data_IF_537523777278
#
_entry.id   IF_537523777278
#
_cell.length_a   1.000
_cell.length_b   1.000
_cell.length_c   1.000
_cell.angle_alpha   90.00
_cell.angle_beta   90.00
_cell.angle_gamma   90.00
#
_symmetry.space_group_name_H-M   'P 1'
#
loop_
_entity.id
_entity.type
_entity.pdbx_description
1 polymer ?
#
# COMPACT_ATOMS: atom_id res chain seq x y z
N UNK A 1 4.52 -6.77 22.64
CA UNK A 1 4.97 -5.50 21.88
C UNK A 1 4.66 -6.07 20.55
N UNK A 2 3.71 -5.41 19.46
CA UNK A 2 3.69 -5.65 17.78
C UNK A 2 2.84 -6.91 17.50
N UNK A 3 2.34 -7.62 18.65
CA UNK A 3 1.50 -9.10 18.73
C UNK A 3 0.35 -9.07 17.46
N UNK A 4 -0.18 -7.87 17.38
CA UNK A 4 -1.28 -8.09 16.18
C UNK A 4 -0.80 -7.61 14.63
N UNK A 5 0.80 -7.20 14.79
CA UNK A 5 0.82 -7.00 13.53
C UNK A 5 1.52 -8.05 12.81
N UNK A 6 1.63 -8.64 11.56
CA UNK A 6 1.72 -9.49 11.06
C UNK A 6 3.22 -9.67 9.68
N UNK A 7 3.92 -10.69 10.26
CA UNK A 7 5.40 -10.30 9.12
C UNK A 7 6.09 -9.32 9.76
N UNK A 8 7.18 -8.97 9.03
CA UNK A 8 8.32 -8.04 9.29
C UNK A 8 9.01 -8.30 10.41
N UNK A 9 9.07 -9.39 11.34
CA UNK A 9 10.02 -9.86 12.33
C UNK A 9 11.00 -9.37 12.52
N UNK A 10 11.77 -9.16 11.80
CA UNK A 10 13.23 -8.71 11.62
C UNK A 10 12.88 -6.87 12.07
N UNK A 11 11.93 -6.25 11.19
CA UNK A 11 11.50 -5.08 11.79
C UNK A 11 11.45 -4.91 13.41
N UNK A 12 10.55 -5.73 13.73
CA UNK A 12 9.80 -5.57 14.92
C UNK A 12 10.76 -5.75 16.03
N UNK A 13 11.87 -6.63 16.03
CA UNK A 13 12.71 -7.21 16.88
C UNK A 13 14.17 -5.95 17.28
N UNK A 14 14.02 -5.56 16.01
CA UNK A 14 14.76 -3.54 15.80
C UNK A 14 14.34 -3.15 16.68
N UNK A 15 12.82 -2.65 16.52
CA UNK A 15 12.05 -1.40 17.10
C UNK A 15 11.87 -1.86 18.48
N UNK A 16 11.78 -3.11 18.82
CA UNK A 16 11.58 -3.80 20.52
C UNK A 16 13.25 -3.31 20.89
N UNK A 17 14.10 -3.46 20.46
CA UNK A 17 16.04 -3.27 20.81
C UNK A 17 15.79 -1.91 21.21
N UNK A 18 15.23 -0.94 19.98
CA UNK A 18 15.50 0.61 20.15
C UNK A 18 14.44 0.85 21.50
N UNK A 19 12.92 0.34 21.92
CA UNK A 19 12.65 0.77 22.97
C UNK A 19 13.29 0.27 24.06
N UNK A 20 13.73 -0.77 24.19
CA UNK A 20 13.83 -1.47 25.42
C UNK A 20 15.46 -0.64 25.62
N UNK A 21 16.14 0.13 24.77
CA UNK A 21 17.45 0.83 25.26
C UNK A 21 17.25 2.12 25.14
N UNK A 22 15.78 2.67 25.00
CA UNK A 22 15.55 4.11 24.83
C UNK A 22 16.47 4.31 23.78
N UNK A 23 17.12 4.04 23.10
CA UNK A 23 18.01 4.33 21.73
C UNK A 23 17.25 4.64 19.97
N UNK A 24 16.71 5.71 20.33
CA UNK A 24 15.64 6.04 19.01
C UNK A 24 16.54 7.05 18.02
N UNK A 25 16.87 6.67 16.56
CA UNK A 25 17.22 7.52 15.77
C UNK A 25 16.25 8.95 15.84
N UNK A 26 16.73 9.31 15.06
CA UNK A 26 15.92 10.63 14.98
C UNK A 26 14.72 10.66 13.93
N UNK A 27 15.32 9.98 12.75
CA UNK A 27 14.41 9.44 11.58
C UNK A 27 14.79 8.04 10.78
N UNK A 28 13.25 7.84 10.40
CA UNK A 28 13.48 6.54 9.82
C UNK A 28 12.32 6.62 9.04
N UNK A 29 13.04 5.71 7.79
CA UNK A 29 11.77 5.72 6.65
C UNK A 29 11.49 4.04 6.43
N UNK A 30 9.93 3.65 6.87
CA UNK A 30 9.26 2.70 6.06
C UNK A 30 8.72 2.73 5.74
N UNK A 31 9.50 1.48 4.05
CA UNK A 31 9.48 1.59 3.04
C UNK A 31 8.84 0.01 2.49
N UNK A 32 8.02 0.04 1.30
CA UNK A 32 7.49 -1.33 0.92
C UNK A 32 6.17 -1.11 0.65
N UNK A 33 5.49 -2.18 0.05
CA UNK A 33 4.23 -2.60 -0.83
C UNK A 33 2.90 -1.83 0.30
N UNK A 34 1.87 -1.25 0.00
CA UNK A 34 0.71 -0.75 0.61
C UNK A 34 0.01 -2.43 0.91
N UNK A 35 -0.25 -1.95 2.31
CA UNK A 35 -1.00 -3.17 3.29
C UNK A 35 0.02 -4.03 3.73
N UNK A 36 0.93 -3.95 3.98
CA UNK A 36 2.26 -4.67 4.76
C UNK A 36 2.18 -4.53 6.13
N UNK A 37 1.18 -3.16 6.67
CA UNK A 37 1.75 -3.18 7.98
C UNK A 37 2.22 -2.17 8.61
N UNK A 38 3.03 -1.48 7.43
CA UNK A 38 3.75 -0.29 7.85
C UNK A 38 3.31 1.19 8.63
N UNK A 39 1.97 1.23 8.12
CA UNK A 39 1.40 2.58 9.48
C UNK A 39 1.19 2.30 10.86
N UNK A 40 0.69 0.81 10.77
CA UNK A 40 -0.10 0.50 11.64
C UNK A 40 1.45 -0.02 12.95
N UNK A 41 2.79 -0.25 12.54
CA UNK A 41 3.59 -0.56 12.97
C UNK A 41 4.39 1.06 13.48
N UNK A 42 4.36 1.58 12.56
CA UNK A 42 4.91 3.20 13.27
C UNK A 42 3.54 4.06 14.04
N UNK A 43 2.91 3.49 14.04
CA UNK A 43 1.78 4.17 14.88
C UNK A 43 1.98 3.49 16.29
N UNK A 44 1.99 2.31 16.42
CA UNK A 44 2.31 1.74 17.48
C UNK A 44 3.67 1.68 18.06
N UNK A 45 4.42 1.82 17.63
CA UNK A 45 5.78 2.65 17.48
C UNK A 45 6.13 3.59 18.65
N UNK A 46 5.65 4.71 17.61
CA UNK A 46 4.82 5.96 18.40
C UNK A 46 4.33 6.17 19.73
N UNK A 47 3.23 5.05 19.96
CA UNK A 47 3.14 4.69 21.04
C UNK A 47 3.64 4.27 22.15
N UNK A 48 4.59 3.55 22.02
CA UNK A 48 5.73 3.05 22.81
C UNK A 48 7.29 4.02 23.27
N UNK A 49 7.06 5.22 22.01
CA UNK A 49 8.30 5.86 22.01
C UNK A 49 8.14 6.94 23.06
N UNK A 50 6.17 7.14 23.00
CA UNK A 50 5.44 8.28 23.90
C UNK A 50 5.30 7.67 25.48
N UNK A 51 5.59 6.48 25.45
CA UNK A 51 5.00 5.83 27.03
C UNK A 51 3.40 6.48 27.51
N UNK A 52 2.96 6.88 26.16
CA UNK A 52 1.52 7.94 26.41
C UNK A 52 0.38 7.21 25.59
N UNK A 53 -1.12 6.71 26.05
CA UNK A 53 -1.78 6.13 25.42
C UNK A 53 -2.59 7.04 24.75
N UNK A 54 -2.44 8.79 25.18
CA UNK A 54 -3.19 9.62 24.58
C UNK A 54 -2.39 10.17 23.33
N UNK A 55 -1.15 9.80 23.42
CA UNK A 55 -0.45 10.10 22.23
C UNK A 55 -0.64 12.45 22.21
N UNK A 56 -0.54 12.20 23.26
CA UNK A 56 -0.26 13.76 23.18
C UNK A 56 0.88 14.48 21.92
N UNK A 57 1.66 14.50 22.48
CA UNK A 57 3.07 14.41 21.52
C UNK A 57 3.37 14.08 20.27
N UNK A 58 2.24 12.91 19.80
CA UNK A 58 1.91 12.52 18.52
C UNK A 58 1.36 13.43 17.19
N UNK A 59 2.25 13.71 16.08
CA UNK A 59 1.15 14.45 15.20
C UNK A 59 1.75 13.90 13.56
N UNK A 60 0.58 13.51 13.56
CA UNK A 60 0.72 12.58 11.72
C UNK A 60 0.49 13.79 10.67
N UNK A 61 1.19 13.87 9.86
CA UNK A 61 0.83 14.43 8.08
C UNK A 61 0.30 13.75 7.01
N UNK A 62 -0.82 14.01 6.62
CA UNK A 62 -1.21 13.11 5.06
C UNK A 62 -0.93 14.19 3.92
N UNK A 63 -1.06 13.47 2.74
CA UNK A 63 -1.55 14.11 1.61
C UNK A 63 -2.67 15.36 1.44
N UNK A 64 -2.55 16.37 0.95
CA UNK A 64 -3.55 17.11 0.79
C UNK A 64 -3.76 17.15 -1.00
N UNK A 65 -4.66 16.07 -0.91
CA UNK A 65 -5.14 15.73 -2.23
C UNK A 65 -4.46 15.09 -2.78
N UNK A 66 -3.34 14.71 -3.91
CA UNK A 66 -2.45 14.04 -4.89
C UNK A 66 -1.01 14.21 -4.24
N UNK A 67 -0.66 15.34 -2.84
CA UNK A 67 0.55 15.48 -2.92
C UNK A 67 0.78 15.90 -1.57
N UNK A 68 1.88 15.98 -0.70
CA UNK A 68 2.70 16.68 0.04
C UNK A 68 2.85 17.82 -0.39
N UNK A 69 2.54 19.16 -0.07
CA UNK A 69 2.97 20.00 -0.60
C UNK A 69 4.21 20.59 0.74
N UNK A 70 5.32 21.44 -0.02
CA UNK A 70 5.96 22.46 0.36
C UNK A 70 5.90 23.35 2.23
N UNK A 71 4.13 23.89 1.46
CA UNK A 71 3.30 24.48 2.26
C UNK A 71 3.10 23.43 4.18
N UNK A 72 2.71 22.47 3.97
CA UNK A 72 2.71 21.45 4.88
C UNK A 72 3.66 20.97 5.78
N UNK A 73 4.88 20.88 4.58
CA UNK A 73 6.15 20.46 5.80
C UNK A 73 6.53 22.03 6.11
N UNK A 74 6.38 23.12 6.14
CA UNK A 74 6.67 24.13 6.85
C UNK A 74 5.77 24.48 7.94
N UNK A 75 4.54 23.99 8.09
CA UNK A 75 3.82 23.77 9.04
C UNK A 75 4.41 22.56 10.44
N UNK A 76 4.74 21.51 9.24
CA UNK A 76 4.89 20.28 10.50
C UNK A 76 7.02 21.12 11.05
N UNK A 77 7.20 21.93 10.60
CA UNK A 77 8.52 22.40 11.20
C UNK A 77 8.35 23.16 11.78
N UNK A 78 7.17 24.53 11.95
CA UNK A 78 6.81 24.91 12.97
C UNK A 78 6.44 24.14 14.22
N UNK A 79 5.75 23.44 14.08
CA UNK A 79 5.46 22.51 15.52
C UNK A 79 6.35 21.47 15.57
N UNK A 80 7.41 21.10 15.00
CA UNK A 80 8.92 20.29 15.34
C UNK A 80 10.17 21.17 16.18
N UNK A 81 9.66 22.33 16.45
CA UNK A 81 10.35 23.23 17.56
C UNK A 81 9.97 23.51 18.30
N UNK A 82 8.71 23.00 18.66
CA UNK A 82 8.08 23.25 19.73
C UNK A 82 8.60 22.37 20.81
N UNK A 83 8.84 22.09 21.95
CA UNK A 83 9.19 21.24 23.18
C UNK A 83 7.63 20.11 23.34
N UNK A 84 7.90 18.61 23.34
CA UNK A 84 6.82 18.10 23.97
C UNK A 84 6.38 18.51 25.43
N UNK A 85 5.30 18.51 25.33
CA UNK A 85 4.15 18.60 26.53
C UNK A 85 4.16 17.60 27.45
N UNK A 86 3.88 16.54 27.06
CA UNK A 86 4.10 15.31 27.99
C UNK A 86 5.10 14.46 28.01
N UNK A 87 5.30 13.92 27.15
CA UNK A 87 6.35 12.75 26.83
C UNK A 87 7.65 13.44 26.80
N UNK A 88 9.01 12.72 27.10
CA UNK A 88 10.35 12.86 26.91
C UNK A 88 10.52 13.17 24.97
N UNK A 89 9.62 13.19 24.56
CA UNK A 89 9.86 12.86 22.90
C UNK A 89 8.70 13.49 22.31
N UNK A 90 8.85 13.95 21.16
CA UNK A 90 7.37 14.32 20.38
C UNK A 90 7.74 13.15 18.86
N UNK A 91 6.48 12.49 18.31
CA UNK A 91 6.99 11.91 17.17
C UNK A 91 5.41 12.45 16.22
N UNK A 92 6.48 12.43 14.55
CA UNK A 92 5.83 12.67 13.39
C UNK A 92 6.15 11.91 12.47
N UNK A 93 4.59 11.39 12.06
CA UNK A 93 4.53 10.32 11.25
C UNK A 93 4.40 11.69 9.83
N UNK A 94 5.12 11.18 8.75
CA UNK A 94 4.45 11.71 7.14
C UNK A 94 4.10 10.37 6.64
N UNK A 95 2.59 10.01 6.22
CA UNK A 95 2.31 9.24 5.34
C UNK A 95 2.54 9.27 4.11
N UNK A 96 1.73 8.10 3.15
CA UNK A 96 2.53 8.63 1.79
C UNK A 96 3.40 9.51 1.13
N UNK A 97 4.37 9.39 2.34
CA UNK A 97 5.65 10.35 2.14
C UNK A 97 6.49 10.36 0.44
N UNK A 98 6.06 9.09 -0.20
CA UNK A 98 6.30 9.60 -1.40
C UNK A 98 5.59 10.27 -2.13
N UNK A 99 4.32 11.00 -2.17
CA UNK A 99 3.65 11.97 -2.70
C UNK A 99 4.37 12.83 -2.49
N UNK A 100 5.53 13.54 -1.60
CA UNK A 100 6.14 14.38 -1.25
C UNK A 100 6.70 15.20 -2.66
N UNK A 101 6.23 16.71 -3.41
CA UNK A 101 7.20 17.34 -3.83
C UNK A 101 8.39 17.08 -3.56
N UNK A 102 9.23 17.74 -4.61
CA UNK A 102 10.79 18.12 -4.49
C UNK A 102 11.17 18.88 -3.49
N UNK A 103 10.68 19.91 -3.67
CA UNK A 103 10.40 21.38 -3.20
C UNK A 103 10.24 20.53 -1.69
N UNK A 104 9.12 20.03 -1.13
CA UNK A 104 8.93 19.34 -0.01
C UNK A 104 9.76 18.87 0.58
N UNK A 105 10.36 17.58 -0.27
CA UNK A 105 11.83 17.02 0.66
C UNK A 105 13.06 17.88 0.74
N UNK A 106 13.21 19.15 0.24
CA UNK A 106 14.14 19.29 -0.11
C UNK A 106 14.15 20.79 1.10
N UNK A 107 12.25 21.00 1.90
CA UNK A 107 12.31 21.56 2.78
C UNK A 107 12.99 20.96 3.94
N UNK A 108 12.57 19.98 3.63
CA UNK A 108 12.65 18.63 5.56
C UNK A 108 14.30 18.44 5.54
N UNK A 109 14.99 18.61 4.55
CA UNK A 109 16.51 18.06 4.71
C UNK A 109 17.21 18.14 5.82
N UNK A 110 16.86 20.04 6.39
CA UNK A 110 17.58 20.90 7.26
C UNK A 110 16.63 19.96 9.04
N UNK A 111 15.61 19.88 8.70
CA UNK A 111 15.31 18.98 9.88
C UNK A 111 15.74 17.52 9.82
N UNK A 112 16.28 16.98 8.98
CA UNK A 112 16.32 15.86 9.08
C UNK A 112 18.08 15.55 9.33
N UNK A 113 18.80 17.12 8.79
CA UNK A 113 20.43 17.16 9.31
C UNK A 113 20.49 17.07 10.95
N UNK A 114 19.67 18.30 11.35
CA UNK A 114 19.77 19.04 12.63
C UNK A 114 18.57 18.95 13.21
N UNK A 115 18.23 17.48 13.81
CA UNK A 115 16.72 17.56 14.15
C UNK A 115 17.02 17.94 15.81
N UNK A 116 15.86 18.41 16.57
CA UNK A 116 15.86 18.72 18.30
C UNK A 116 15.93 17.12 18.40
N UNK A 117 16.71 17.35 19.63
CA UNK A 117 17.30 15.67 20.41
C UNK A 117 15.81 15.21 21.09
N UNK A 118 15.03 15.59 20.77
CA UNK A 118 13.19 15.18 21.48
C UNK A 118 12.45 14.55 20.43
N UNK A 119 13.39 15.13 18.68
CA UNK A 119 12.16 14.75 17.93
C UNK A 119 12.35 13.18 17.43
N UNK A 120 11.45 12.35 17.15
CA UNK A 120 11.22 11.38 16.13
C UNK A 120 10.73 11.57 15.00
N UNK A 121 11.18 11.37 13.78
CA UNK A 121 10.31 11.53 12.50
C UNK A 121 10.01 9.84 11.73
N UNK A 122 9.52 9.43 11.63
CA UNK A 122 8.92 8.57 10.88
C UNK A 122 8.35 8.84 9.26
N UNK A 123 8.91 8.48 8.04
CA UNK A 123 8.03 8.68 6.70
C UNK A 123 7.77 7.13 6.30
N UNK A 124 6.59 7.69 5.82
CA UNK A 124 5.93 5.94 5.50
C UNK A 124 6.10 6.00 3.58
N UNK A 125 6.65 5.21 3.19
CA UNK A 125 6.92 5.17 1.43
C UNK A 125 6.39 4.18 1.19
N UNK A 126 5.69 4.08 -0.13
CA UNK A 126 5.40 3.38 -1.08
C UNK A 126 6.10 2.73 -2.42
N UNK A 127 6.70 3.96 -2.86
CA UNK A 127 7.54 4.13 -3.84
C UNK A 127 9.05 4.76 -3.69
N UNK A 128 10.04 4.04 -3.22
CA UNK A 128 11.26 5.11 -2.99
C UNK A 128 11.87 5.40 -3.60
N UNK A 129 11.39 4.90 -5.37
CA UNK A 129 12.69 5.59 -6.32
C UNK A 129 11.58 6.97 -6.32
N UNK A 130 10.51 7.68 -6.00
CA UNK A 130 10.13 9.03 -5.11
C UNK A 130 10.81 9.83 -4.17
N UNK A 131 11.81 9.16 -3.18
CA UNK A 131 12.08 9.86 -2.26
C UNK A 131 13.84 10.06 -3.29
N UNK A 132 14.14 11.74 -2.71
CA UNK A 132 15.79 11.42 -3.08
C UNK A 132 16.68 10.87 -2.20
N UNK A 133 17.80 10.58 -2.69
CA UNK A 133 19.15 10.06 -2.12
C UNK A 133 19.56 10.91 -0.86
N UNK A 134 19.57 12.11 -1.26
CA UNK A 134 19.80 12.95 0.45
C UNK A 134 18.46 12.88 1.23
N UNK A 135 17.44 12.63 1.21
CA UNK A 135 16.73 12.50 2.44
C UNK A 135 16.65 10.95 3.13
N UNK A 136 17.25 10.08 2.15
CA UNK A 136 17.03 8.29 2.30
C UNK A 136 18.18 8.11 3.26
N UNK A 137 19.45 8.92 2.85
CA UNK A 137 21.05 9.08 3.30
C UNK A 137 20.88 9.57 5.25
N UNK A 138 19.73 10.21 5.26
CA UNK A 138 19.54 10.86 6.25
C UNK A 138 18.81 9.96 7.54
N UNK A 139 17.87 8.73 6.75
CA UNK A 139 17.13 8.36 7.48
C UNK A 139 17.43 7.04 8.03
N UNK A 140 17.15 6.16 8.62
CA UNK A 140 17.14 4.42 8.74
C UNK A 140 16.18 3.78 8.00
N UNK A 141 16.52 3.09 6.89
CA UNK A 141 15.43 2.58 6.34
C UNK A 141 15.43 1.09 6.71
N UNK A 142 13.74 1.40 6.59
CA UNK A 142 13.23 -0.32 7.11
C UNK A 142 12.19 -0.71 6.03
N UNK A 143 12.83 -1.51 5.33
CA UNK A 143 12.17 -2.46 4.37
C UNK A 143 11.25 -3.54 4.73
N UNK A 144 10.07 -2.99 4.46
CA UNK A 144 8.58 -4.06 4.98
C UNK A 144 8.62 -5.08 3.71
N UNK A 145 8.83 -6.32 3.78
CA UNK A 145 8.73 -7.79 2.78
C UNK A 145 7.45 -7.69 2.93
N UNK A 146 6.54 -8.33 1.35
CA UNK A 146 5.43 -8.72 1.17
C UNK A 146 4.91 -9.79 2.66
N UNK A 147 3.91 -9.71 3.05
CA UNK A 147 3.21 -11.01 3.72
C UNK A 147 3.19 -12.12 3.55
N UNK A 148 4.02 -13.49 4.12
CA UNK A 148 3.70 -14.83 3.39
C UNK A 148 2.17 -15.14 3.83
N UNK A 149 2.33 -16.64 2.98
CA UNK A 149 0.62 -16.74 2.87
C UNK A 149 0.10 -17.26 4.39
N UNK A 150 1.23 -17.59 5.32
CA UNK A 150 0.90 -18.23 6.17
C UNK A 150 0.97 -17.07 7.28
N UNK A 151 1.28 -15.66 7.17
CA UNK A 151 0.44 -14.95 7.91
C UNK A 151 -0.59 -14.25 7.43
N UNK A 152 -0.88 -14.04 5.84
CA UNK A 152 -2.63 -13.79 6.01
C UNK A 152 -3.38 -14.87 6.04
N UNK A 153 -2.82 -16.14 6.10
CA UNK A 153 -4.13 -17.41 6.70
C UNK A 153 -4.08 -17.07 8.08
N UNK A 154 -2.92 -17.29 9.14
CA UNK A 154 -3.24 -16.73 10.60
C UNK A 154 -4.37 -15.39 10.57
N UNK A 155 -3.82 -14.25 9.81
CA UNK A 155 -4.65 -13.37 10.21
C UNK A 155 -6.29 -13.56 9.63
N UNK A 156 -6.97 -14.26 8.47
CA UNK A 156 -8.36 -15.08 8.69
C UNK A 156 -8.75 -15.67 9.46
N UNK A 157 -7.60 -16.75 9.81
CA UNK A 157 -8.41 -17.45 11.31
C UNK A 157 -8.71 -16.19 12.41
N UNK A 158 -7.96 -15.66 12.85
CA UNK A 158 -7.75 -14.36 13.77
C UNK A 158 -8.78 -13.29 14.02
N UNK A 159 -9.44 -13.31 12.78
CA UNK A 159 -10.28 -12.49 12.16
C UNK A 159 -12.04 -12.97 11.87
N UNK A 160 -11.66 -14.42 12.31
CA UNK A 160 -12.84 -15.75 11.32
C UNK A 160 -13.24 -14.94 10.60
N UNK A 161 -12.46 -14.57 9.25
CA UNK A 161 -12.57 -14.27 7.79
C UNK A 161 -12.82 -16.01 7.27
N UNK A 162 -14.02 -16.04 6.94
CA UNK A 162 -14.26 -17.57 6.60
C UNK A 162 -14.02 -17.32 4.96
N UNK A 163 -13.03 -17.82 4.42
CA UNK A 163 -12.92 -17.07 2.49
C UNK A 163 -12.72 -18.61 2.37
N UNK A 164 -14.35 -19.04 1.64
CA UNK A 164 -13.78 -20.72 0.31
C UNK A 164 -12.67 -20.61 0.02
N UNK A 165 -11.92 -22.10 -0.04
CA UNK A 165 -10.70 -21.63 -0.45
C UNK A 165 -10.17 -22.01 -1.69
N UNK A 166 -11.65 -22.61 -2.19
CA UNK A 166 -11.67 -23.79 -3.40
C UNK A 166 -11.69 -23.00 -4.94
N UNK A 167 -12.15 -21.81 -4.65
CA UNK A 167 -12.77 -21.07 -5.90
C UNK A 167 -11.78 -19.39 -6.40
N UNK A 168 -10.80 -19.19 -5.81
CA UNK A 168 -10.19 -18.19 -6.06
C UNK A 168 -9.06 -18.81 -4.66
N UNK A 169 -7.78 -17.99 -6.18
CA UNK A 169 -6.50 -18.27 -5.23
C UNK A 169 -6.53 -16.91 -3.93
N UNK A 170 -7.37 -16.79 -3.41
CA UNK A 170 -6.90 -15.20 -2.48
C UNK A 170 -5.52 -15.07 -1.70
N UNK A 171 -4.77 -16.01 -1.80
CA UNK A 171 -3.23 -15.36 -1.97
C UNK A 171 -2.54 -14.93 -2.38
N UNK A 172 -2.84 -15.14 -4.34
CA UNK A 172 -2.44 -14.56 -5.09
C UNK A 172 -2.91 -13.09 -5.14
N UNK A 173 -4.55 -12.81 -5.09
CA UNK A 173 -5.06 -11.68 -5.17
C UNK A 173 -4.41 -10.88 -4.39
N UNK A 174 -4.38 -10.92 -2.92
CA UNK A 174 -3.47 -10.24 -1.92
C UNK A 174 -2.19 -9.99 -2.03
N UNK A 175 -1.61 -11.07 -2.75
CA UNK A 175 -0.20 -10.83 -3.15
C UNK A 175 0.68 -10.17 -2.12
N UNK A 176 1.08 -10.68 -0.78
CA UNK A 176 1.73 -10.41 0.64
C UNK A 176 0.77 -8.92 1.02
N UNK A 177 -0.40 -8.81 0.58
CA UNK A 177 -0.65 -7.39 0.86
C UNK A 177 -2.23 -7.40 1.56
N UNK A 178 -2.22 -6.88 3.26
CA UNK A 178 -3.86 -6.99 3.21
C UNK A 178 -4.67 -5.74 2.93
N UNK A 179 -4.55 -4.80 1.92
CA UNK A 179 -5.00 -3.63 1.07
C UNK A 179 -6.10 -3.99 1.14
N UNK A 180 -6.20 -5.03 0.32
CA UNK A 180 -7.43 -5.62 -0.90
C UNK A 180 -8.43 -6.62 0.06
N UNK A 181 -8.45 -6.74 0.82
CA UNK A 181 -8.55 -7.91 1.98
C UNK A 181 -10.18 -7.76 2.30
N UNK A 182 -10.59 -6.33 1.74
CA UNK A 182 -12.12 -6.06 2.00
C UNK A 182 -12.67 -6.21 0.89
N UNK A 183 -11.68 -5.58 0.05
CA UNK A 183 -12.45 -5.67 -1.24
C UNK A 183 -12.92 -7.36 -1.76
N UNK A 184 -11.91 -8.21 -1.41
CA UNK A 184 -12.06 -10.07 -1.35
C UNK A 184 -13.38 -10.14 -0.60
N UNK A 185 -13.71 -9.66 0.74
CA UNK A 185 -15.04 -9.61 1.29
C UNK A 185 -16.35 -9.36 0.30
N UNK A 186 -15.95 -8.37 0.13
CA UNK A 186 -17.50 -7.18 -0.29
C UNK A 186 -17.39 -7.84 -1.72
N UNK A 187 -16.66 -7.79 -2.57
CA UNK A 187 -16.52 -8.26 -3.91
C UNK A 187 -15.93 -9.80 -4.74
N UNK A 188 -16.50 -10.89 -3.34
CA UNK A 188 -16.49 -11.83 -3.78
C UNK A 188 -16.71 -12.80 -5.30
N UNK A 189 -17.87 -12.68 -5.63
CA UNK A 189 -18.52 -13.05 -6.55
C UNK A 189 -17.96 -12.21 -7.60
N UNK A 190 -16.84 -11.02 -7.79
CA UNK A 190 -16.69 -10.39 -8.88
C UNK A 190 -15.58 -11.00 -9.36
N UNK A 191 -15.11 -11.47 -8.01
CA UNK A 191 -13.87 -12.09 -8.39
C UNK A 191 -13.89 -13.27 -8.87
N UNK A 192 -14.39 -14.06 -8.32
CA UNK A 192 -15.00 -15.75 -9.05
C UNK A 192 -15.43 -15.33 -10.26
N UNK A 193 -16.13 -14.54 -10.80
CA UNK A 193 -16.40 -14.17 -12.16
C UNK A 193 -15.04 -13.66 -12.86
N UNK A 194 -14.52 -12.72 -12.64
CA UNK A 194 -12.85 -13.03 -13.13
C UNK A 194 -12.03 -14.03 -13.52
N UNK A 195 -11.90 -14.78 -12.43
CA UNK A 195 -10.88 -16.31 -12.14
C UNK A 195 -11.82 -17.25 -13.95
N UNK A 196 -13.17 -16.99 -13.55
CA UNK A 196 -13.91 -18.15 -14.67
C UNK A 196 -13.29 -17.38 -15.94
N UNK A 197 -13.64 -16.04 -16.24
CA UNK A 197 -13.19 -15.30 -17.21
C UNK A 197 -11.72 -15.56 -17.69
N UNK A 198 -10.56 -15.36 -16.98
CA UNK A 198 -9.44 -15.83 -17.58
C UNK A 198 -9.58 -17.33 -17.52
N UNK A 199 -9.92 -18.77 -17.03
CA UNK A 199 -10.29 -20.06 -17.11
C UNK A 199 -10.95 -19.97 -18.72
N UNK A 200 -11.87 -19.38 -19.05
CA UNK A 200 -12.13 -19.18 -20.74
C UNK A 200 -11.20 -19.08 -21.71
N UNK A 201 -10.27 -18.48 -21.19
CA UNK A 201 -9.41 -17.71 -22.79
C UNK A 201 -8.38 -19.07 -23.03
N UNK A 202 -8.17 -20.06 -21.62
CA UNK A 202 -7.64 -21.24 -22.11
C UNK A 202 -8.18 -22.26 -23.43
N UNK A 203 -9.89 -22.22 -23.20
CA UNK A 203 -10.33 -22.71 -24.20
C UNK A 203 -10.52 -22.19 -25.19
N UNK A 204 -10.06 -21.14 -26.19
CA UNK A 204 -10.72 -19.85 -26.79
C UNK A 204 -12.12 -20.23 -27.36
N UNK A 205 -13.01 -20.44 -26.54
CA UNK A 205 -14.21 -20.21 -27.25
C UNK A 205 -14.88 -19.13 -27.27
N UNK A 206 -15.09 -18.23 -28.63
CA UNK A 206 -15.03 -16.77 -28.59
C UNK A 206 -16.42 -16.34 -27.51
N UNK A 207 -17.44 -17.02 -27.62
CA UNK A 207 -18.58 -16.87 -27.14
C UNK A 207 -18.98 -16.97 -25.42
N UNK A 208 -17.69 -18.37 -24.92
CA UNK A 208 -18.17 -18.27 -23.61
C UNK A 208 -16.77 -16.51 -23.20
N UNK A 209 -15.85 -16.54 -24.01
CA UNK A 209 -15.27 -15.47 -23.42
C UNK A 209 -16.30 -13.94 -23.71
N UNK A 210 -17.03 -13.46 -24.34
CA UNK A 210 -17.47 -12.22 -23.91
C UNK A 210 -18.90 -12.56 -23.06
N UNK A 211 -19.70 -13.73 -22.71
CA UNK A 211 -20.05 -14.42 -21.65
C UNK A 211 -19.56 -14.11 -20.50
N UNK A 212 -18.59 -14.40 -20.16
CA UNK A 212 -17.73 -13.89 -18.67
C UNK A 212 -16.80 -12.60 -18.85
N UNK A 213 -16.90 -12.17 -19.44
CA UNK A 213 -16.73 -10.38 -19.70
C UNK A 213 -17.79 -10.03 -19.49
N UNK A 214 -19.24 -10.14 -19.30
CA UNK A 214 -20.18 -9.23 -18.76
C UNK A 214 -19.83 -8.47 -17.30
N UNK A 215 -18.90 -9.22 -16.47
CA UNK A 215 -17.97 -8.64 -15.36
C UNK A 215 -17.60 -7.13 -14.85
N UNK A 216 -16.83 -6.67 -16.26
CA UNK A 216 -16.38 -5.77 -16.70
C UNK A 216 -17.49 -4.85 -17.04
N UNK A 217 -18.60 -5.12 -17.46
CA UNK A 217 -19.76 -3.53 -18.05
C UNK A 217 -20.75 -3.33 -16.76
N UNK A 218 -20.98 -4.99 -15.97
CA UNK A 218 -21.82 -4.79 -14.72
C UNK A 218 -20.85 -3.69 -13.03
N UNK A 219 -19.68 -3.62 -13.80
CA UNK A 219 -19.10 -3.37 -12.40
C UNK A 219 -18.29 -1.61 -13.08
N UNK A 220 -18.90 -0.89 -13.37
CA UNK A 220 -18.61 0.60 -13.99
C UNK A 220 -17.87 1.02 -12.92
N UNK A 221 -18.01 1.37 -11.21
CA UNK A 221 -17.94 2.08 -10.45
C UNK A 221 -16.21 1.17 -9.95
N UNK A 222 -16.35 -0.30 -10.44
CA UNK A 222 -14.96 -0.76 -9.60
C UNK A 222 -13.63 -1.33 -10.28
N UNK A 223 -14.39 -0.66 -11.52
CA UNK A 223 -13.65 -1.55 -13.03
C UNK A 223 -11.96 -1.27 -12.75
N UNK A 224 -11.13 0.50 -12.37
CA UNK A 224 -10.21 -0.01 -12.20
C UNK A 224 -9.39 -0.82 -11.33
N UNK A 225 -10.04 -1.62 -9.88
CA UNK A 225 -9.61 -2.64 -9.00
C UNK A 225 -9.89 -3.66 -9.49
N UNK A 226 -10.85 -3.74 -10.64
CA UNK A 226 -10.96 -5.38 -11.41
C UNK A 226 -10.09 -5.26 -12.43
N UNK A 227 -9.64 -4.59 -13.34
CA UNK A 227 -8.22 -4.43 -14.04
C UNK A 227 -7.24 -4.71 -13.59
N UNK A 228 -7.01 -4.04 -11.92
CA UNK A 228 -5.76 -4.58 -11.29
C UNK A 228 -5.71 -5.72 -11.11
N UNK A 229 -7.13 -6.73 -10.46
CA UNK A 229 -6.85 -8.11 -10.73
C UNK A 229 -6.66 -8.49 -11.04
N UNK A 230 -7.22 -8.34 -12.82
CA UNK A 230 -7.17 -9.29 -13.69
C UNK A 230 -5.83 -9.01 -14.15
N UNK A 231 -5.04 -7.88 -13.99
CA UNK A 231 -3.27 -8.42 -14.27
C UNK A 231 -2.41 -9.40 -13.19
N UNK A 232 -3.22 -9.77 -12.33
CA UNK A 232 -2.61 -10.54 -10.82
C UNK A 232 -3.35 -12.20 -11.92
N UNK A 233 -3.94 -12.10 -12.25
CA UNK A 233 -4.46 -13.45 -12.29
C UNK A 233 -3.98 -13.50 -13.98
N UNK A 234 -4.11 -13.05 -14.88
CA UNK A 234 -3.04 -12.65 -16.23
C UNK A 234 -1.78 -12.93 -15.83
N UNK A 235 -0.94 -12.54 -15.19
CA UNK A 235 0.92 -12.54 -15.25
C UNK A 235 0.63 -14.27 -14.28
N UNK A 236 -0.47 -14.35 -13.19
CA UNK A 236 -0.12 -16.11 -12.80
C UNK A 236 -0.02 -16.92 -13.92
N UNK A 237 -1.22 -16.82 -14.79
CA UNK A 237 -1.47 -17.55 -15.99
C UNK A 237 -0.07 -17.74 -16.93
N UNK A 238 0.37 -16.98 -16.91
CA UNK A 238 1.40 -16.79 -17.75
C UNK A 238 0.90 -16.14 -19.33
N UNK A 239 0.06 -14.88 -19.24
CA UNK A 239 -0.90 -14.48 -20.34
C UNK A 239 -0.10 -13.02 -20.55
N UNK A 240 1.29 -12.77 -19.75
CA UNK A 240 2.33 -11.95 -19.98
C UNK A 240 1.72 -10.61 -21.70
N UNK A 241 1.17 -11.01 -22.42
CA UNK A 241 1.31 -9.65 -23.52
C UNK A 241 -0.24 -9.92 -23.36
N UNK A 242 -1.22 -9.87 -22.35
CA UNK A 242 -2.77 -9.40 -22.14
C UNK A 242 -2.87 -8.69 -21.15
N UNK A 243 -1.82 -8.41 -20.29
CA UNK A 243 -1.44 -7.73 -19.14
C UNK A 243 -1.42 -6.06 -19.94
N UNK A 244 -0.35 -6.08 -20.95
CA UNK A 244 0.05 -4.26 -21.74
C UNK A 244 -1.43 -3.60 -22.09
N UNK A 245 -1.91 -4.56 -22.88
CA UNK A 245 -3.52 -4.70 -22.81
C UNK A 245 -4.57 -4.10 -21.42
N UNK A 246 -4.66 -4.93 -21.07
CA UNK A 246 -4.93 -4.24 -19.62
C UNK A 246 -4.92 -2.73 -18.99
N UNK A 247 -3.34 -3.06 -19.27
CA UNK A 247 -2.90 -1.68 -18.55
C UNK A 247 -3.12 -0.07 -19.74
N UNK A 248 -3.56 -0.77 -21.01
CA UNK A 248 -3.69 0.56 -21.89
C UNK A 248 -5.39 0.70 -21.64
N UNK A 249 -5.92 -0.21 -21.25
CA UNK A 249 -7.32 -0.33 -21.13
C UNK A 249 -7.63 0.46 -19.95
N UNK A 250 -7.13 0.75 -18.81
CA UNK A 250 -6.98 1.12 -17.50
C UNK A 250 -6.90 2.64 -17.52
N UNK A 251 -5.86 2.82 -18.64
CA UNK A 251 -5.28 4.35 -18.48
C UNK A 251 -6.65 5.09 -19.82
N UNK A 252 -6.91 4.73 -20.90
CA UNK A 252 -7.85 5.22 -21.82
C UNK A 252 -9.22 5.04 -20.73
N UNK A 253 -9.66 4.30 -19.76
CA UNK A 253 -11.26 4.53 -18.81
C UNK A 253 -10.48 5.95 -17.69
N UNK A 254 -9.11 5.98 -17.25
CA UNK A 254 -8.38 6.88 -16.50
C UNK A 254 -8.61 8.50 -16.77
N UNK A 255 -8.44 8.30 -18.43
CA UNK A 255 -8.60 9.08 -19.51
C UNK A 255 -9.69 9.93 -19.80
N UNK A 256 -10.81 9.68 -18.76
CA UNK A 256 -12.26 9.55 -19.12
C UNK A 256 -12.81 9.08 -21.37
N UNK A 257 -12.04 7.92 -21.76
CA UNK A 257 -12.45 7.26 -22.87
C UNK A 257 -14.09 7.00 -22.51
N UNK A 258 -14.84 6.57 -23.53
CA UNK A 258 -16.26 5.97 -23.73
C UNK A 258 -15.40 4.55 -23.18
N UNK A 259 -16.36 3.98 -22.04
CA UNK A 259 -15.93 3.01 -21.48
C UNK A 259 -16.05 1.93 -21.65
N UNK A 260 -17.19 1.41 -22.62
CA UNK A 260 -17.85 0.43 -23.12
C UNK A 260 -16.91 0.16 -24.34
N UNK A 261 -16.46 0.81 -25.13
CA UNK A 261 -15.75 0.98 -26.50
C UNK A 261 -14.00 0.34 -25.63
N UNK A 262 -13.89 0.85 -24.54
CA UNK A 262 -12.90 1.06 -23.75
C UNK A 262 -12.69 -0.55 -23.19
N UNK A 263 -13.58 -0.94 -22.96
CA UNK A 263 -13.67 -3.11 -22.21
C UNK A 263 -13.61 -3.55 -23.99
N UNK A 264 -14.77 -3.20 -24.95
CA UNK A 264 -15.02 -4.24 -26.09
C UNK A 264 -13.13 -3.95 -26.81
N UNK A 265 -12.44 -2.98 -26.74
CA UNK A 265 -10.78 -3.31 -27.20
C UNK A 265 -10.52 -4.08 -26.50
N UNK A 266 -10.48 -3.99 -24.99
CA UNK A 266 -10.05 -5.08 -24.31
C UNK A 266 -10.25 -6.42 -25.05
N UNK A 267 -11.29 -6.97 -24.91
CA UNK A 267 -12.11 -8.00 -25.51
C UNK A 267 -11.47 -8.20 -26.76
N UNK A 268 -11.12 -7.69 -27.67
CA UNK A 268 -11.17 -7.80 -29.21
C UNK A 268 -9.45 -8.30 -28.78
N UNK A 269 -8.56 -7.59 -28.42
CA UNK A 269 -7.48 -7.58 -28.45
C UNK A 269 -6.93 -9.19 -27.36
N UNK A 270 -7.69 -9.46 -26.35
CA UNK A 270 -7.84 -10.44 -25.76
C UNK A 270 -7.75 -11.75 -27.15
N UNK A 271 -9.03 -11.34 -27.61
CA UNK A 271 -9.45 -13.30 -28.72
C UNK A 271 -8.35 -13.06 -29.59
N UNK A 272 -7.65 -11.78 -30.07
CA UNK A 272 -6.26 -11.37 -31.18
C UNK A 272 -5.43 -12.10 -30.90
N UNK A 273 -5.15 -11.92 -29.62
CA UNK A 273 -3.81 -12.36 -29.23
C UNK A 273 -3.65 -13.62 -28.08
N UNK A 274 -4.56 -14.89 -28.30
CA UNK A 274 -4.85 -16.00 -28.10
C UNK A 274 -4.44 -17.27 -29.04
#
# INVERSE_FOLDING_TARGET
MFENILGNDNIKKYLINCINNKNFSHSYIFSGNKGVGKYILAKEFAKMILEDDMMQDYYELKPDGKSVKIAQIRELQAEINIKPVVSEKSVYIIDDADLMTVEAQNSLLKTLEEPPKYVVIILIVHNEGNILSTVKSRCINLHFNKLSNEDIQKHFIDNNLNIEKESIDVFKVLNGSLNNINFIKDDYDELLRLSNFVRSLKNAKIIEIYKNAEVFYDNHDKIIRLLEYLNVLLFENSYFQLVEIVEKTKNKILMNNNFEMCIDYMILNFIENL
#
